data_IF_573357087654
#
_entry.id   IF_573357087654
#
_cell.length_a   1.000
_cell.length_b   1.000
_cell.length_c   1.000
_cell.angle_alpha   90.00
_cell.angle_beta   90.00
_cell.angle_gamma   90.00
#
_symmetry.space_group_name_H-M   'P 1'
#
loop_
_entity.id
_entity.type
_entity.pdbx_description
1 polymer ?
#
# COMPACT_ATOMS: atom_id res chain seq x y z
N UNK A 1 -34.07 -45.43 -28.04
CA UNK A 1 -33.13 -44.58 -28.44
C UNK A 1 -33.56 -43.23 -28.01
N UNK A 2 -34.25 -42.75 -28.13
CA UNK A 2 -34.23 -41.30 -27.21
C UNK A 2 -33.22 -40.50 -26.06
N UNK A 3 -32.95 -41.87 -25.01
CA UNK A 3 -32.30 -41.60 -24.03
C UNK A 3 -30.89 -41.67 -23.50
N UNK A 4 -30.35 -41.98 -24.43
CA UNK A 4 -29.06 -42.68 -24.83
C UNK A 4 -28.21 -40.89 -25.65
N UNK A 5 -29.29 -40.43 -26.52
CA UNK A 5 -29.16 -39.36 -27.41
C UNK A 5 -28.94 -38.09 -26.33
N UNK A 6 -29.78 -37.79 -25.73
CA UNK A 6 -29.33 -36.98 -23.99
C UNK A 6 -28.35 -37.14 -23.39
N UNK A 7 -27.92 -38.38 -23.12
CA UNK A 7 -26.62 -38.24 -22.03
C UNK A 7 -25.62 -38.31 -22.81
N UNK A 8 -25.62 -38.30 -23.68
CA UNK A 8 -24.48 -38.07 -25.05
C UNK A 8 -24.29 -36.70 -25.34
N UNK A 9 -25.38 -35.79 -25.00
CA UNK A 9 -25.39 -34.16 -25.47
C UNK A 9 -25.23 -33.78 -24.01
N UNK A 10 -25.80 -34.09 -22.82
CA UNK A 10 -24.79 -33.82 -21.55
C UNK A 10 -23.31 -33.46 -21.32
N UNK A 11 -22.96 -34.40 -21.81
CA UNK A 11 -21.53 -35.40 -21.90
C UNK A 11 -20.89 -34.34 -22.98
N UNK A 12 -21.59 -34.28 -23.95
CA UNK A 12 -20.49 -33.45 -25.07
C UNK A 12 -20.41 -31.77 -24.84
N UNK A 13 -21.58 -31.05 -24.06
CA UNK A 13 -21.63 -30.09 -23.53
C UNK A 13 -20.77 -29.73 -21.93
N UNK A 14 -20.50 -30.29 -21.20
CA UNK A 14 -19.64 -30.80 -20.07
C UNK A 14 -18.32 -30.49 -20.39
N UNK A 15 -18.03 -31.56 -21.61
CA UNK A 15 -16.65 -31.51 -22.05
C UNK A 15 -16.02 -29.57 -22.64
N UNK A 16 -17.01 -29.35 -23.54
CA UNK A 16 -16.84 -28.11 -24.21
C UNK A 16 -17.10 -26.83 -23.02
N UNK A 17 -17.11 -26.90 -22.23
CA UNK A 17 -17.04 -25.97 -20.88
C UNK A 17 -15.83 -26.29 -20.39
N UNK A 18 -15.13 -26.92 -19.84
CA UNK A 18 -13.90 -27.42 -19.49
C UNK A 18 -13.10 -26.75 -20.65
N UNK A 19 -13.02 -27.25 -22.08
CA UNK A 19 -12.39 -26.26 -22.74
C UNK A 19 -12.04 -24.77 -23.03
N UNK A 20 -13.14 -24.17 -22.10
CA UNK A 20 -12.94 -23.10 -22.32
C UNK A 20 -12.36 -22.21 -20.84
N UNK A 21 -12.24 -22.99 -19.90
CA UNK A 21 -10.89 -22.08 -19.02
C UNK A 21 -9.67 -21.73 -19.72
N UNK A 22 -9.44 -20.58 -19.89
CA UNK A 22 -8.33 -19.87 -20.58
C UNK A 22 -7.42 -20.39 -19.18
N UNK A 23 -5.92 -20.40 -19.74
CA UNK A 23 -5.04 -21.00 -18.97
C UNK A 23 -4.56 -19.61 -18.33
N UNK A 24 -5.14 -19.34 -16.77
CA UNK A 24 -3.94 -18.01 -16.87
C UNK A 24 -2.46 -17.78 -16.45
N UNK A 25 -1.92 -17.30 -17.12
CA UNK A 25 -0.38 -17.14 -17.34
C UNK A 25 -0.39 -16.29 -16.59
N UNK A 26 0.48 -16.43 -15.89
CA UNK A 26 1.12 -16.16 -14.72
C UNK A 26 2.38 -15.27 -14.99
N UNK A 27 2.89 -15.50 -16.54
CA UNK A 27 3.77 -14.60 -16.67
C UNK A 27 3.91 -14.58 -18.52
N UNK A 28 4.17 -13.27 -19.39
CA UNK A 28 4.16 -13.39 -20.32
C UNK A 28 5.56 -13.53 -21.13
N UNK A 29 5.41 -14.47 -22.65
CA UNK A 29 6.70 -14.89 -22.90
C UNK A 29 7.13 -14.21 -23.93
N UNK A 30 8.21 -13.51 -24.19
CA UNK A 30 8.56 -13.04 -25.81
C UNK A 30 9.79 -13.74 -26.30
N UNK A 31 10.31 -13.53 -27.25
CA UNK A 31 11.73 -13.59 -27.51
C UNK A 31 12.53 -12.20 -28.16
N UNK A 32 13.50 -12.38 -27.92
CA UNK A 32 14.54 -10.80 -28.34
C UNK A 32 16.25 -11.56 -28.87
N UNK A 33 16.09 -11.43 -29.68
CA UNK A 33 17.24 -12.23 -30.91
C UNK A 33 16.69 -13.92 -30.84
N UNK A 34 17.73 -14.27 -29.72
CA UNK A 34 17.73 -16.10 -29.28
C UNK A 34 17.53 -16.76 -28.43
N UNK A 35 17.47 -15.32 -27.51
CA UNK A 35 16.91 -15.30 -26.34
C UNK A 35 15.29 -15.55 -25.72
N UNK A 36 14.53 -16.26 -25.09
CA UNK A 36 13.22 -16.24 -24.81
C UNK A 36 13.13 -15.80 -23.27
N UNK A 37 12.14 -15.04 -23.15
CA UNK A 37 12.58 -13.93 -21.31
C UNK A 37 11.03 -14.00 -21.00
N UNK A 38 10.56 -14.77 -20.11
CA UNK A 38 9.01 -14.82 -19.33
C UNK A 38 9.28 -13.60 -18.33
N UNK A 39 8.38 -12.43 -18.14
CA UNK A 39 8.19 -11.40 -17.63
C UNK A 39 6.99 -11.65 -16.40
N UNK A 40 6.64 -11.64 -15.28
CA UNK A 40 5.69 -11.12 -14.76
C UNK A 40 6.09 -11.07 -12.80
N UNK A 41 4.85 -11.52 -12.04
CA UNK A 41 5.07 -11.60 -10.74
C UNK A 41 5.88 -12.93 -9.85
N UNK A 42 7.09 -12.32 -9.28
CA UNK A 42 7.51 -13.52 -8.73
C UNK A 42 6.70 -14.44 -7.62
N UNK A 43 5.57 -13.66 -6.73
CA UNK A 43 4.25 -14.53 -6.38
C UNK A 43 2.88 -14.08 -6.51
N UNK A 44 2.59 -14.63 -6.99
CA UNK A 44 0.99 -15.06 -7.83
C UNK A 44 -0.02 -15.15 -6.93
N UNK A 45 -1.34 -14.82 -6.23
CA UNK A 45 -1.91 -13.37 -6.74
C UNK A 45 -1.28 -12.53 -5.91
N UNK A 46 -0.23 -11.44 -6.33
CA UNK A 46 0.20 -10.06 -5.56
C UNK A 46 -0.71 -9.50 -4.58
N UNK A 47 -0.19 -9.27 -3.77
CA UNK A 47 -0.93 -8.33 -2.95
C UNK A 47 -0.39 -6.96 -1.99
N UNK A 48 -1.39 -6.06 -1.66
CA UNK A 48 -1.14 -5.02 -0.96
C UNK A 48 -0.39 -5.36 0.35
N UNK A 49 0.99 -4.65 0.28
CA UNK A 49 1.43 -4.57 1.32
C UNK A 49 2.42 -6.06 2.01
N UNK A 50 2.23 -7.07 0.77
CA UNK A 50 3.62 -8.63 0.90
C UNK A 50 4.58 -7.93 0.38
N UNK A 51 5.64 -8.29 0.87
CA UNK A 51 6.74 -8.51 -0.43
C UNK A 51 6.63 -9.33 -1.55
N UNK A 52 6.97 -8.44 -2.80
CA UNK A 52 6.95 -9.57 -3.87
C UNK A 52 8.39 -9.21 -4.69
N UNK A 53 8.66 -9.28 -5.86
CA UNK A 53 9.31 -9.08 -7.18
C UNK A 53 8.82 -8.55 -7.99
N UNK A 54 9.62 -8.16 -9.20
CA UNK A 54 8.95 -8.90 -10.76
C UNK A 54 10.17 -10.12 -11.10
N UNK A 55 9.47 -11.02 -11.39
CA UNK A 55 10.46 -12.23 -12.08
C UNK A 55 10.88 -12.28 -13.76
N UNK A 56 12.07 -12.29 -13.76
CA UNK A 56 12.33 -12.71 -15.18
C UNK A 56 12.77 -14.01 -15.39
N UNK A 57 12.75 -14.42 -16.25
CA UNK A 57 13.03 -15.45 -16.61
C UNK A 57 13.77 -15.87 -17.64
N UNK A 58 15.17 -15.71 -18.07
CA UNK A 58 15.61 -15.49 -19.54
C UNK A 58 16.05 -17.34 -20.02
N UNK A 59 16.14 -17.67 -20.81
CA UNK A 59 16.34 -18.81 -21.85
C UNK A 59 17.55 -18.62 -23.04
N UNK A 60 18.43 -19.41 -23.37
CA UNK A 60 18.83 -19.09 -24.86
C UNK A 60 18.34 -19.85 -25.85
N UNK A 61 18.47 -19.58 -26.95
CA UNK A 61 17.47 -20.44 -28.28
C UNK A 61 17.42 -22.10 -28.20
N UNK A 62 18.20 -22.46 -26.86
CA UNK A 62 18.20 -23.89 -27.25
C UNK A 62 17.44 -24.54 -25.76
N UNK A 63 16.84 -23.62 -25.22
CA UNK A 63 16.56 -23.88 -24.35
C UNK A 63 16.80 -23.80 -22.22
N UNK A 64 18.29 -23.18 -23.10
CA UNK A 64 18.76 -23.41 -21.42
C UNK A 64 18.97 -22.43 -20.76
N UNK A 65 18.65 -22.10 -19.68
CA UNK A 65 19.18 -20.98 -18.54
C UNK A 65 20.65 -20.08 -18.72
N UNK A 66 19.83 -18.89 -19.00
CA UNK A 66 21.01 -17.39 -18.81
C UNK A 66 21.04 -17.10 -17.66
N UNK A 67 21.95 -17.59 -17.01
CA UNK A 67 22.00 -17.15 -15.70
C UNK A 67 23.59 -15.86 -15.04
N UNK A 68 24.09 -15.64 -16.27
CA UNK A 68 25.43 -14.84 -16.11
C UNK A 68 24.96 -13.21 -16.76
N UNK A 69 23.94 -12.77 -16.61
CA UNK A 69 23.30 -11.49 -16.97
C UNK A 69 23.52 -10.92 -15.85
N UNK A 70 24.10 -9.56 -16.14
CA UNK A 70 25.23 -8.08 -14.59
C UNK A 70 23.76 -7.72 -14.63
N UNK A 71 23.75 -7.47 -12.98
CA UNK A 71 22.52 -6.59 -12.62
C UNK A 71 22.36 -5.11 -13.51
N UNK A 72 23.84 -4.62 -14.09
CA UNK A 72 24.08 -3.46 -14.33
C UNK A 72 23.22 -3.33 -16.10
N UNK A 73 22.73 -4.59 -16.50
CA UNK A 73 22.95 -4.71 -18.11
C UNK A 73 21.50 -4.66 -18.35
N UNK A 74 20.84 -5.22 -17.47
CA UNK A 74 19.19 -5.28 -17.32
C UNK A 74 18.57 -4.48 -16.18
N UNK A 75 17.08 -4.27 -16.16
CA UNK A 75 16.96 -3.81 -14.97
C UNK A 75 15.50 -2.91 -15.63
N UNK A 76 14.91 -3.34 -14.82
CA UNK A 76 12.83 -3.20 -14.81
C UNK A 76 12.45 -1.61 -14.06
N UNK A 77 11.79 -0.86 -14.60
CA UNK A 77 10.77 0.00 -13.94
C UNK A 77 9.14 -0.51 -13.63
N UNK A 78 8.38 0.01 -12.86
CA UNK A 78 7.01 -0.20 -12.26
C UNK A 78 6.20 0.85 -12.21
N UNK A 79 5.07 0.41 -13.03
CA UNK A 79 4.25 1.93 -12.78
C UNK A 79 2.58 1.45 -12.20
N UNK A 80 2.05 2.13 -11.58
CA UNK A 80 1.09 2.18 -11.09
C UNK A 80 0.38 3.35 -10.91
N UNK A 81 -1.21 3.57 -11.08
CA UNK A 81 -1.45 4.73 -10.67
C UNK A 81 -1.05 6.25 -11.58
N UNK A 82 -0.08 6.52 -12.40
CA UNK A 82 0.51 6.91 -12.98
C UNK A 82 1.87 7.64 -12.25
N UNK A 83 2.11 6.84 -11.33
CA UNK A 83 3.96 7.10 -10.76
C UNK A 83 4.75 5.66 -11.53
N UNK A 84 5.99 6.04 -11.61
CA UNK A 84 6.80 5.09 -12.12
C UNK A 84 8.15 5.37 -10.66
N UNK A 85 8.53 3.50 -10.84
CA UNK A 85 9.45 3.80 -9.90
C UNK A 85 10.87 4.71 -10.25
N UNK A 86 12.33 3.67 -9.57
CA UNK A 86 13.32 3.95 -9.97
C UNK A 86 13.28 2.13 -10.90
N UNK A 87 14.62 2.86 -11.27
CA UNK A 87 15.03 1.30 -12.37
C UNK A 87 15.33 0.15 -10.84
N UNK A 88 15.17 -0.71 -10.97
CA UNK A 88 15.18 -1.99 -9.80
C UNK A 88 16.49 -2.90 -10.74
N UNK A 89 17.26 -3.16 -9.81
CA UNK A 89 18.27 -3.87 -10.62
C UNK A 89 17.98 -5.07 -10.39
N UNK A 90 17.76 -6.05 -11.41
CA UNK A 90 17.59 -7.36 -11.41
C UNK A 90 18.89 -8.49 -10.91
N UNK A 91 18.81 -9.16 -9.83
CA UNK A 91 19.71 -9.96 -9.02
C UNK A 91 19.28 -11.47 -9.50
N UNK A 92 20.32 -12.30 -10.06
CA UNK A 92 19.77 -13.40 -10.02
C UNK A 92 19.71 -14.26 -9.05
N UNK A 93 18.61 -14.96 -9.03
CA UNK A 93 18.37 -15.91 -7.91
C UNK A 93 19.31 -17.27 -7.25
N UNK A 94 19.82 -17.60 -8.87
CA UNK A 94 20.75 -18.82 -8.81
C UNK A 94 21.97 -18.14 -7.93
N UNK A 95 22.44 -18.89 -7.18
CA UNK A 95 23.51 -18.41 -6.31
C UNK A 95 24.35 -19.61 -7.03
N UNK A 96 25.57 -19.64 -7.62
CA UNK A 96 26.67 -20.48 -8.50
C UNK A 96 27.54 -21.22 -7.65
N UNK A 97 27.89 -20.63 -6.13
CA UNK A 97 28.76 -20.98 -5.25
C UNK A 97 27.71 -22.30 -4.23
N UNK A 98 26.73 -21.96 -4.41
CA UNK A 98 25.94 -23.27 -3.49
C UNK A 98 24.95 -23.75 -4.11
N UNK A 99 25.03 -23.32 -5.30
CA UNK A 99 23.79 -24.08 -5.90
C UNK A 99 22.21 -24.14 -5.98
N UNK A 100 22.31 -23.07 -4.75
CA UNK A 100 21.24 -22.76 -4.71
C UNK A 100 20.24 -21.84 -5.36
N UNK A 101 18.79 -21.96 -5.53
CA UNK A 101 17.90 -20.83 -6.29
C UNK A 101 17.85 -21.59 -7.69
N UNK A 102 17.48 -21.05 -8.26
CA UNK A 102 16.54 -21.55 -10.03
C UNK A 102 17.69 -21.05 -11.20
N UNK A 103 18.18 -21.41 -11.91
CA UNK A 103 18.83 -20.86 -13.20
C UNK A 103 18.04 -20.54 -13.71
N UNK A 104 18.59 -18.91 -14.46
CA UNK A 104 18.20 -18.55 -15.36
C UNK A 104 16.91 -17.41 -15.21
N UNK A 105 16.85 -17.25 -13.75
CA UNK A 105 15.87 -16.43 -12.66
C UNK A 105 16.53 -15.31 -12.37
N UNK A 106 16.02 -14.05 -12.03
CA UNK A 106 16.22 -12.88 -12.06
C UNK A 106 15.40 -11.91 -10.93
N UNK A 107 15.39 -11.69 -10.30
CA UNK A 107 14.38 -10.55 -9.19
C UNK A 107 15.00 -9.50 -9.22
N UNK A 108 13.42 -8.15 -9.26
CA UNK A 108 13.68 -7.32 -8.41
C UNK A 108 12.80 -7.25 -7.63
N UNK A 109 12.92 -7.02 -5.95
CA UNK A 109 11.86 -6.83 -4.66
C UNK A 109 11.24 -5.59 -5.17
N UNK A 110 9.68 -5.88 -4.75
CA UNK A 110 9.39 -4.21 -4.35
C UNK A 110 7.95 -4.64 -3.61
N UNK A 111 7.73 -3.99 -2.58
CA UNK A 111 6.50 -4.20 -2.28
C UNK A 111 5.60 -3.49 -3.04
N UNK A 112 3.86 -3.79 -2.95
CA UNK A 112 3.10 -3.38 -3.72
C UNK A 112 2.14 -2.19 -2.48
N UNK A 113 2.02 -1.09 -3.09
CA UNK A 113 1.13 -0.26 -2.01
C UNK A 113 0.18 0.38 -2.11
N UNK A 114 0.05 -0.06 -3.29
CA UNK A 114 -1.50 0.17 -4.18
C UNK A 114 -2.53 -1.16 -4.55
N UNK A 115 -4.36 -0.92 -5.00
CA UNK A 115 -4.53 -2.51 -5.64
C UNK A 115 -4.43 -2.15 -6.99
N UNK A 116 -4.57 -3.09 -7.96
CA UNK A 116 -5.12 -2.56 -9.27
C UNK A 116 -4.35 -3.23 -10.52
N UNK A 117 -3.85 -2.04 -11.56
CA UNK A 117 -2.80 -2.78 -12.41
C UNK A 117 -1.45 -2.42 -12.25
N UNK A 118 -0.70 -2.99 -12.87
CA UNK A 118 1.00 -2.71 -12.72
C UNK A 118 1.49 -2.67 -13.93
N UNK A 119 2.15 -1.70 -14.61
CA UNK A 119 2.77 -1.87 -15.74
C UNK A 119 4.84 -2.32 -15.71
N UNK A 120 4.80 -3.45 -16.29
CA UNK A 120 6.48 -3.16 -15.45
C UNK A 120 7.11 -2.90 -17.02
N UNK A 121 8.28 -2.33 -17.29
CA UNK A 121 9.12 -2.25 -18.35
C UNK A 121 10.55 -2.71 -18.15
N UNK A 122 10.90 -3.69 -18.91
CA UNK A 122 12.54 -3.86 -18.54
C UNK A 122 13.24 -3.95 -20.09
N UNK A 123 14.22 -3.02 -19.34
CA UNK A 123 14.77 -2.27 -20.45
C UNK A 123 16.49 -3.00 -20.37
N UNK A 124 17.19 -2.91 -21.32
CA UNK A 124 18.55 -3.37 -21.55
C UNK A 124 19.47 -3.92 -22.31
N UNK A 125 20.33 -5.05 -22.07
CA UNK A 125 20.98 -6.12 -22.71
C UNK A 125 21.11 -7.32 -22.46
N UNK A 126 21.11 -8.39 -23.09
CA UNK A 126 21.75 -9.64 -22.86
C UNK A 126 22.23 -10.23 -23.59
N UNK A 127 23.69 -10.40 -23.27
CA UNK A 127 24.90 -10.42 -24.01
C UNK A 127 24.79 -9.50 -25.23
N UNK A 128 24.72 -8.65 -25.23
CA UNK A 128 24.68 -7.50 -26.16
C UNK A 128 23.10 -7.37 -27.10
N UNK A 129 22.32 -8.54 -26.92
CA UNK A 129 20.91 -8.24 -27.39
C UNK A 129 20.19 -7.39 -26.62
N UNK A 130 19.85 -6.50 -27.40
CA UNK A 130 18.25 -5.15 -26.68
C UNK A 130 17.47 -6.12 -26.56
N UNK A 131 17.17 -5.35 -25.19
CA UNK A 131 15.93 -6.03 -24.52
C UNK A 131 14.66 -5.21 -24.18
N UNK A 132 13.51 -3.95 -24.85
CA UNK A 132 12.81 -3.61 -24.17
C UNK A 132 11.44 -3.81 -24.40
N UNK A 133 10.82 -4.20 -23.62
CA UNK A 133 9.76 -4.98 -22.95
C UNK A 133 8.69 -4.06 -22.32
N UNK A 134 7.37 -3.88 -22.71
CA UNK A 134 6.51 -3.62 -21.77
C UNK A 134 5.20 -4.27 -21.59
N UNK A 135 5.17 -4.62 -20.49
CA UNK A 135 3.66 -5.40 -20.37
C UNK A 135 2.96 -4.66 -18.72
N UNK A 136 1.66 -4.85 -19.04
CA UNK A 136 0.68 -4.55 -18.11
C UNK A 136 -0.47 -5.60 -17.31
N UNK A 137 -0.66 -5.75 -16.33
CA UNK A 137 -1.21 -6.58 -15.98
C UNK A 137 -2.78 -7.13 -16.55
N UNK A 138 -3.11 -7.91 -16.77
CA UNK A 138 -4.71 -8.48 -17.57
C UNK A 138 -5.04 -9.95 -17.08
N UNK A 139 -5.74 -10.42 -17.88
CA UNK A 139 -6.55 -11.61 -17.83
C UNK A 139 -5.58 -12.28 -18.30
N UNK A 140 -5.16 -12.01 -19.44
CA UNK A 140 -3.70 -12.54 -20.02
C UNK A 140 -2.10 -12.65 -20.17
N UNK A 141 -2.07 -11.92 -19.00
CA UNK A 141 -0.60 -11.48 -18.71
C UNK A 141 -0.25 -11.99 -17.32
N UNK A 142 0.30 -10.96 -16.47
CA UNK A 142 0.16 -11.16 -15.23
C UNK A 142 -1.05 -10.77 -14.15
N UNK A 143 -0.93 -11.15 -13.18
CA UNK A 143 -2.55 -10.31 -12.16
C UNK A 143 -2.17 -9.09 -11.60
N UNK A 144 -3.07 -8.42 -11.44
CA UNK A 144 -3.42 -7.00 -10.95
C UNK A 144 -3.19 -7.36 -8.85
N UNK A 145 -2.73 -6.23 -8.79
CA UNK A 145 -2.35 -6.31 -6.92
C UNK A 145 -4.06 -6.57 -6.59
N UNK A 146 -4.16 -7.19 -5.66
CA UNK A 146 -5.07 -7.50 -4.88
C UNK A 146 -5.27 -6.54 -3.76
N UNK A 147 -6.33 -6.54 -3.07
CA UNK A 147 -6.52 -6.15 -1.31
C UNK A 147 -5.80 -7.49 -0.97
N UNK A 148 -5.45 -7.52 0.53
CA UNK A 148 -5.39 -8.70 1.34
C UNK A 148 -6.97 -8.84 1.79
N UNK A 149 -7.60 -7.46 2.35
CA UNK A 149 -9.03 -7.70 2.92
C UNK A 149 -9.70 -8.83 2.81
N UNK A 150 -9.67 -9.88 1.47
CA UNK A 150 -10.32 -10.66 1.29
C UNK A 150 -9.96 -11.94 2.05
N UNK A 151 -8.79 -12.32 2.14
CA UNK A 151 -7.65 -13.09 2.69
C UNK A 151 -7.30 -13.30 4.68
N UNK A 152 -7.87 -12.09 5.02
CA UNK A 152 -7.54 -11.70 6.20
C UNK A 152 -8.24 -12.41 7.27
N UNK A 153 -8.15 -13.27 7.97
CA UNK A 153 -9.13 -14.14 9.19
C UNK A 153 -8.20 -13.88 10.78
N UNK A 154 -8.63 -14.16 11.49
CA UNK A 154 -9.87 -14.21 11.95
C UNK A 154 -10.50 -12.35 12.02
N UNK A 155 -9.68 -11.29 12.06
CA UNK A 155 -10.29 -10.46 11.87
C UNK A 155 -9.27 -9.46 10.93
N UNK A 156 -9.90 -8.52 10.03
CA UNK A 156 -9.45 -7.36 9.43
C UNK A 156 -8.51 -6.10 9.89
N UNK A 157 -7.21 -6.69 8.78
CA UNK A 157 -6.21 -5.29 9.69
C UNK A 157 -6.21 -3.63 8.59
N UNK A 158 -6.67 -3.08 9.49
CA UNK A 158 -6.96 -1.49 8.83
C UNK A 158 -6.16 -1.16 7.76
N UNK A 159 -6.33 -1.02 6.69
CA UNK A 159 -4.79 -0.43 5.70
C UNK A 159 -4.61 0.68 6.02
N UNK A 160 -3.29 1.07 5.45
CA UNK A 160 -2.48 2.46 5.53
C UNK A 160 -3.52 3.71 5.23
N UNK A 161 -4.73 3.61 4.26
CA UNK A 161 -5.46 4.47 4.37
C UNK A 161 -6.38 4.70 4.89
N UNK A 162 -7.02 3.65 6.25
CA UNK A 162 -8.01 3.79 6.99
C UNK A 162 -7.05 4.32 7.76
N UNK A 163 -5.88 4.29 8.39
CA UNK A 163 -5.15 4.87 9.19
C UNK A 163 -4.95 6.17 9.43
N UNK A 164 -4.60 6.65 7.93
CA UNK A 164 -4.69 7.97 7.41
C UNK A 164 -5.46 8.87 7.53
N UNK A 165 -6.77 8.13 6.84
CA UNK A 165 -7.80 9.03 7.07
C UNK A 165 -8.31 9.31 8.46
N UNK A 166 -8.03 8.42 9.72
CA UNK A 166 -8.37 8.26 11.20
C UNK A 166 -7.43 9.70 11.30
N UNK A 167 -6.49 9.38 11.01
CA UNK A 167 -5.10 10.52 12.04
C UNK A 167 -6.06 12.37 11.24
N UNK A 168 -6.20 12.11 9.84
CA UNK A 168 -6.80 13.27 9.51
C UNK A 168 -8.30 13.79 9.79
N UNK A 169 -8.77 13.20 10.82
CA UNK A 169 -9.83 13.23 11.09
C UNK A 169 -9.49 14.19 13.02
N UNK A 170 -8.30 13.68 13.70
CA UNK A 170 -7.95 13.64 14.86
C UNK A 170 -7.67 15.09 14.87
N UNK A 171 -6.69 15.89 13.70
CA UNK A 171 -6.05 17.02 14.02
C UNK A 171 -6.89 17.95 14.06
N UNK A 172 -8.32 18.10 13.89
CA UNK A 172 -8.94 18.90 14.13
C UNK A 172 -10.18 19.12 14.72
N UNK A 173 -10.19 17.99 15.74
CA UNK A 173 -10.69 17.50 16.50
C UNK A 173 -9.46 18.15 17.66
N UNK A 174 -8.13 17.50 17.65
CA UNK A 174 -7.26 18.22 18.35
C UNK A 174 -6.91 19.66 18.83
N UNK A 175 -7.06 20.06 17.48
CA UNK A 175 -7.14 21.68 17.42
C UNK A 175 -8.58 22.25 17.98
N UNK A 176 -9.66 21.40 17.88
CA UNK A 176 -10.64 22.45 18.75
C UNK A 176 -10.76 22.31 19.77
N UNK A 177 -10.39 21.12 20.55
CA UNK A 177 -9.92 20.85 22.27
C UNK A 177 -9.18 21.66 22.39
N UNK A 178 -8.03 22.17 22.21
CA UNK A 178 -6.90 23.03 22.19
C UNK A 178 -7.31 24.52 22.66
N UNK A 179 -8.01 24.91 21.30
CA UNK A 179 -8.79 26.54 21.12
C UNK A 179 -10.20 25.94 22.52
N UNK A 180 -11.12 25.36 22.71
CA UNK A 180 -11.60 25.58 23.92
C UNK A 180 -11.05 25.59 25.19
N UNK A 181 -9.88 24.93 25.50
CA UNK A 181 -8.87 24.93 26.77
C UNK A 181 -8.24 25.91 26.74
N UNK A 182 -8.06 27.23 26.23
CA UNK A 182 -7.57 28.12 25.73
C UNK A 182 -8.88 28.99 25.85
N UNK A 183 -10.23 29.31 25.76
CA UNK A 183 -11.18 30.04 25.70
C UNK A 183 -11.89 29.90 27.14
N UNK A 184 -11.54 28.45 27.96
CA UNK A 184 -11.77 28.13 29.23
C UNK A 184 -10.82 28.83 30.15
N UNK A 185 -9.50 28.86 30.01
CA UNK A 185 -8.36 29.52 30.82
C UNK A 185 -8.98 30.89 30.18
N UNK A 186 -8.88 31.49 29.13
CA UNK A 186 -9.02 32.93 29.64
C UNK A 186 -10.54 33.34 30.10
N UNK A 187 -12.03 32.64 29.74
CA UNK A 187 -13.01 32.76 30.42
C UNK A 187 -12.06 32.77 32.33
N UNK A 188 -11.82 31.58 33.16
CA UNK A 188 -11.32 31.61 33.92
C UNK A 188 -10.36 32.68 34.88
N UNK A 189 -9.61 32.83 33.99
CA UNK A 189 -8.66 34.54 34.47
C UNK A 189 -9.45 35.70 34.63
N UNK A 190 -10.73 35.58 33.47
CA UNK A 190 -11.29 37.16 33.33
C UNK A 190 -12.48 36.86 34.83
N UNK A 191 -12.74 35.59 35.15
CA UNK A 191 -13.51 35.39 36.20
C UNK A 191 -12.51 36.12 37.42
N UNK A 192 -11.88 35.51 38.00
CA UNK A 192 -10.84 35.62 38.59
C UNK A 192 -10.55 37.14 38.79
N UNK A 193 -9.89 37.80 37.51
CA UNK A 193 -10.35 39.41 37.94
C UNK A 193 -11.27 39.74 38.36
N UNK A 194 -12.69 39.67 38.10
CA UNK A 194 -13.69 40.66 38.20
C UNK A 194 -14.22 39.90 39.95
N UNK A 195 -13.89 38.91 40.37
CA UNK A 195 -13.97 38.44 41.58
C UNK A 195 -12.52 39.42 42.58
N UNK A 196 -11.84 39.57 42.37
CA UNK A 196 -10.81 40.40 43.41
C UNK A 196 -11.31 41.70 42.83
N UNK A 197 -12.16 42.47 42.41
CA UNK A 197 -11.96 43.52 41.65
C UNK A 197 -13.11 43.40 42.60
N UNK A 198 -14.72 43.17 42.59
CA UNK A 198 -15.55 43.40 43.58
C UNK A 198 -15.11 42.60 44.97
N UNK A 199 -14.63 41.53 45.34
CA UNK A 199 -14.05 41.29 46.44
C UNK A 199 -13.42 42.66 47.26
N UNK A 200 -12.37 42.82 46.58
CA UNK A 200 -11.48 44.37 46.84
C UNK A 200 -12.36 45.26 47.29
N UNK A 201 -13.68 45.88 46.75
CA UNK A 201 -14.36 46.61 46.71
C UNK A 201 -15.55 46.75 47.84
N UNK A 202 -15.84 44.87 48.38
CA UNK A 202 -16.07 44.55 49.22
C UNK A 202 -15.95 45.16 50.91
N UNK A 203 -14.56 44.49 50.29
CA UNK A 203 -13.99 44.79 51.78
C UNK A 203 -13.37 46.03 52.23
N UNK A 204 -13.35 46.85 51.50
CA UNK A 204 -12.95 48.61 51.51
C UNK A 204 -14.43 48.90 51.93
N UNK A 205 -15.68 48.66 52.11
CA UNK A 205 -16.73 49.07 52.59
C UNK A 205 -17.20 48.44 53.65
N UNK A 206 -16.73 47.12 53.78
CA UNK A 206 -17.06 46.70 55.27
C UNK A 206 -16.40 47.33 56.23
N UNK A 207 -14.94 48.21 55.80
CA UNK A 207 -14.00 48.44 56.53
C UNK A 207 -14.10 49.84 57.24
N UNK A 208 -14.95 50.44 55.64
CA UNK A 208 -15.75 51.58 56.32
C UNK A 208 -16.98 51.52 56.99
N UNK A 209 -17.67 50.73 57.07
CA UNK A 209 -18.75 50.42 57.68
C UNK A 209 -18.41 50.15 59.03
N UNK A 210 -17.79 49.30 59.55
CA UNK A 210 -16.83 49.17 60.74
C UNK A 210 -16.31 50.65 61.18
N UNK A 211 -15.84 51.18 60.56
CA UNK A 211 -15.03 52.11 60.96
C UNK A 211 -16.20 53.73 61.73
N UNK A 212 -17.42 53.61 60.76
CA UNK A 212 -18.43 54.75 61.05
C UNK A 212 -18.74 53.94 62.40
N UNK A 213 -19.39 52.63 62.40
CA UNK A 213 -19.95 51.69 63.52
C UNK A 213 -19.43 52.63 64.86
N UNK A 214 -18.06 52.04 64.84
CA UNK A 214 -16.93 52.24 66.17
C UNK A 214 -17.25 54.06 66.24
N UNK A 215 -16.96 55.27 65.04
CA UNK A 215 -16.82 56.38 65.60
C UNK A 215 -18.17 56.70 66.57
N UNK A 216 -19.50 56.23 66.33
CA UNK A 216 -21.10 56.47 66.56
C UNK A 216 -20.80 56.20 68.10
N UNK A 217 -20.37 54.97 68.04
CA UNK A 217 -20.18 54.75 69.70
C UNK A 217 -19.42 55.81 70.74
N UNK A 218 -18.17 56.44 70.32
CA UNK A 218 -17.89 57.27 71.15
C UNK A 218 -18.15 58.73 71.23
N UNK A 219 -19.49 59.02 70.87
CA UNK A 219 -20.25 59.92 70.45
C UNK A 219 -21.71 59.85 71.21
N UNK A 220 -21.73 59.05 72.31
CA UNK A 220 -23.04 58.68 72.98
C UNK A 220 -22.67 58.52 74.80
#
# INVERSE_FOLDING_TARGET
MRRHALAAAVCGAAILTIAAAGFASAHVVNTFGTYTIALGWLHEPAYVGADNAVQVIIKDGSGNPVDDVAASDLGVTVATGGQTSAVLPLNASADPDTGLGTPGEYTAHLTPTAPGDYTFHLSGTVHGTAVDETVTSSDTTFDAVQDQSGAEFPAKIPSTTDLSGKLDRLDPRVTAAQSAAGDASDAASRALLVGAVVGGIGVLLGLAGVGLALRGRKGA
#
